data_IF_052782671382
#
_entry.id   IF_052782671382
#
_cell.length_a   1.000
_cell.length_b   1.000
_cell.length_c   1.000
_cell.angle_alpha   90.00
_cell.angle_beta   90.00
_cell.angle_gamma   90.00
#
_symmetry.space_group_name_H-M   'P 1'
#
loop_
_entity.id
_entity.type
_entity.pdbx_description
1 polymer ?
#
# COMPACT_ATOMS: atom_id res chain seq x y z
N UNK A 1 -17.16 -1.19 9.05
CA UNK A 1 -17.72 -2.32 8.97
C UNK A 1 -16.50 -3.86 9.26
N UNK A 2 -15.53 -3.60 9.22
CA UNK A 2 -14.69 -5.00 9.65
C UNK A 2 -14.42 -4.74 11.56
N UNK A 3 -14.10 -4.03 11.99
CA UNK A 3 -13.82 -3.73 13.12
C UNK A 3 -15.12 -4.66 14.15
N UNK A 4 -16.37 -4.22 13.36
CA UNK A 4 -17.46 -4.58 13.94
C UNK A 4 -17.79 -5.83 13.79
N UNK A 5 -17.29 -6.14 12.26
CA UNK A 5 -17.09 -7.95 12.25
C UNK A 5 -16.04 -9.03 13.15
N UNK A 6 -15.06 -7.88 13.64
CA UNK A 6 -14.26 -8.84 14.51
C UNK A 6 -14.54 -8.48 15.94
N UNK A 7 -15.33 -7.67 16.16
CA UNK A 7 -16.35 -7.58 17.67
C UNK A 7 -17.03 -8.77 18.17
N UNK A 8 -17.99 -9.25 16.36
CA UNK A 8 -18.61 -10.59 16.66
C UNK A 8 -17.95 -11.57 16.49
N UNK A 9 -17.52 -11.78 16.06
CA UNK A 9 -16.48 -12.68 15.42
C UNK A 9 -16.69 -13.55 14.22
N UNK A 10 -17.20 -12.93 12.92
CA UNK A 10 -17.03 -12.63 11.84
C UNK A 10 -16.09 -12.06 11.45
N UNK A 11 -14.93 -13.20 10.22
CA UNK A 11 -14.19 -12.76 9.31
C UNK A 11 -15.00 -12.56 7.99
N UNK A 12 -14.50 -11.88 6.76
CA UNK A 12 -15.02 -11.87 5.33
C UNK A 12 -14.60 -12.83 4.80
N UNK A 13 -14.35 -13.70 4.17
CA UNK A 13 -13.95 -14.57 3.93
C UNK A 13 -14.14 -14.93 2.14
N UNK A 14 -13.30 -15.41 0.89
CA UNK A 14 -13.95 -16.07 0.03
C UNK A 14 -12.94 -17.06 -0.44
N UNK A 15 -13.72 -18.14 -1.45
CA UNK A 15 -12.99 -18.92 -1.49
C UNK A 15 -11.74 -18.10 -2.70
N UNK A 16 -11.77 -17.56 -4.05
CA UNK A 16 -11.00 -16.53 -4.81
C UNK A 16 -11.47 -15.31 -5.04
N UNK A 17 -10.59 -14.31 -4.03
CA UNK A 17 -11.16 -13.32 -4.33
C UNK A 17 -10.41 -12.47 -5.95
N UNK A 18 -11.47 -12.27 -6.63
CA UNK A 18 -11.19 -11.52 -8.07
C UNK A 18 -10.10 -9.62 -7.53
N UNK A 19 -9.36 -9.82 -8.63
CA UNK A 19 -8.42 -8.75 -8.55
C UNK A 19 -9.41 -7.51 -8.10
N UNK A 20 -10.30 -7.39 -8.65
CA UNK A 20 -10.90 -6.07 -8.37
C UNK A 20 -11.24 -5.48 -6.81
N UNK A 21 -11.89 -7.35 -5.91
CA UNK A 21 -12.63 -6.72 -4.30
C UNK A 21 -11.35 -6.44 -4.03
N UNK A 22 -10.24 -7.50 -4.57
CA UNK A 22 -8.72 -7.38 -3.35
C UNK A 22 -8.02 -5.99 -3.42
N UNK A 23 -8.37 -4.93 -4.81
CA UNK A 23 -7.74 -3.74 -4.65
C UNK A 23 -8.39 -2.61 -4.07
N UNK A 24 -9.99 -3.09 -3.72
CA UNK A 24 -10.57 -2.48 -2.82
C UNK A 24 -10.49 -2.16 -1.50
N UNK A 25 -9.69 -3.33 -0.95
CA UNK A 25 -9.66 -3.44 0.33
C UNK A 25 -8.82 -2.49 1.21
N UNK A 26 -9.29 -2.38 2.30
CA UNK A 26 -8.27 -1.13 3.22
C UNK A 26 -6.58 -1.45 3.17
N UNK A 27 -5.80 -0.70 2.99
CA UNK A 27 -4.90 -0.64 3.13
C UNK A 27 -3.83 -1.32 4.04
N UNK A 28 -4.14 -0.30 5.71
CA UNK A 28 -3.56 -0.37 6.55
C UNK A 28 -4.08 -0.74 7.75
N UNK A 29 -5.10 -1.33 7.49
CA UNK A 29 -6.24 -2.18 8.62
C UNK A 29 -6.82 -3.34 7.58
N UNK A 30 -5.99 -3.70 6.95
CA UNK A 30 -6.12 -4.88 6.13
C UNK A 30 -7.15 -5.98 6.87
N UNK A 31 -8.07 -6.67 6.54
CA UNK A 31 -8.49 -8.32 6.55
C UNK A 31 -7.84 -9.08 7.15
N UNK A 32 -6.66 -9.46 6.40
CA UNK A 32 -6.02 -10.72 6.38
C UNK A 32 -4.78 -10.28 6.89
N UNK A 33 -3.63 -9.83 7.44
CA UNK A 33 -2.69 -9.37 7.57
C UNK A 33 -1.73 -10.68 8.14
N UNK A 34 -0.74 -10.85 7.48
CA UNK A 34 0.01 -12.04 7.41
C UNK A 34 0.34 -12.53 8.72
N UNK A 35 -0.10 -13.70 9.43
CA UNK A 35 0.45 -14.03 10.40
C UNK A 35 1.82 -13.98 11.15
N UNK A 36 1.93 -13.32 12.09
CA UNK A 36 3.97 -13.10 12.61
C UNK A 36 4.34 -12.04 11.93
N UNK A 37 3.75 -11.27 11.06
CA UNK A 37 4.51 -10.10 10.79
C UNK A 37 4.07 -8.82 11.51
N UNK A 38 5.44 -8.14 12.45
CA UNK A 38 4.96 -7.07 12.77
C UNK A 38 3.80 -5.60 11.58
N UNK A 39 3.38 -5.05 12.11
CA UNK A 39 2.51 -4.05 11.28
C UNK A 39 3.45 -3.01 11.12
N UNK A 40 3.66 -2.21 10.05
CA UNK A 40 4.59 -1.19 9.65
C UNK A 40 3.51 -0.11 9.32
N UNK A 41 2.64 -0.01 10.25
CA UNK A 41 1.91 1.22 10.10
C UNK A 41 2.42 2.97 10.66
N UNK A 42 3.38 2.43 11.46
CA UNK A 42 3.49 4.06 12.49
C UNK A 42 4.65 4.55 11.68
N UNK A 43 5.44 4.12 10.78
CA UNK A 43 6.55 4.89 10.07
C UNK A 43 6.09 6.20 9.61
N UNK A 44 6.94 7.16 9.28
CA UNK A 44 7.14 8.43 9.02
C UNK A 44 6.66 8.25 7.39
N UNK A 45 7.07 7.56 6.63
CA UNK A 45 6.68 7.23 5.08
C UNK A 45 5.16 6.50 5.40
N UNK A 46 4.87 5.42 6.04
CA UNK A 46 3.07 5.15 5.78
C UNK A 46 2.31 6.08 6.72
N UNK A 47 3.08 7.38 7.72
CA UNK A 47 1.89 8.56 7.95
C UNK A 47 1.53 9.29 6.49
N UNK A 48 2.91 9.87 5.54
CA UNK A 48 2.99 10.40 4.26
C UNK A 48 2.16 9.62 3.26
N UNK A 49 1.90 8.34 3.52
CA UNK A 49 1.04 7.53 2.32
C UNK A 49 -0.20 8.03 2.61
N UNK A 50 -0.51 8.13 3.70
CA UNK A 50 -2.41 8.09 4.28
C UNK A 50 -2.67 9.83 4.04
N UNK A 51 -1.59 10.52 4.69
CA UNK A 51 -1.62 12.31 4.66
C UNK A 51 -1.73 12.82 3.55
N UNK A 52 -0.38 12.11 2.78
CA UNK A 52 -0.04 13.43 1.30
C UNK A 52 -0.27 12.45 -0.40
N UNK A 53 -0.14 10.80 0.05
CA UNK A 53 -1.10 10.55 -1.04
C UNK A 53 -2.09 9.79 -0.74
N UNK A 54 -2.29 9.91 0.09
CA UNK A 54 -4.06 10.15 0.33
C UNK A 54 -4.16 8.52 0.16
N UNK A 55 -3.45 7.49 0.77
CA UNK A 55 -3.78 5.88 0.29
C UNK A 55 -4.90 5.82 1.35
N UNK A 56 -5.64 4.50 0.64
CA UNK A 56 -6.60 4.13 1.45
C UNK A 56 -6.90 2.66 1.36
N UNK A 57 -6.28 2.39 -0.23
CA UNK A 57 -6.63 0.62 -0.25
C UNK A 57 -4.74 0.00 -0.60
N UNK A 58 -5.62 -1.02 -1.13
CA UNK A 58 -4.26 -1.44 -2.03
C UNK A 58 -4.29 -1.66 -3.44
N UNK A 59 -5.35 -1.22 -4.31
CA UNK A 59 -5.28 -0.49 -5.25
C UNK A 59 -4.34 0.70 -5.94
N UNK A 60 -4.21 1.58 -4.34
CA UNK A 60 -3.60 2.69 -4.28
C UNK A 60 -2.21 2.36 -3.82
N UNK A 61 -2.20 1.21 -2.78
CA UNK A 61 -0.39 0.89 -2.42
C UNK A 61 0.14 0.38 -3.93
N UNK A 62 -0.82 -0.62 -4.85
CA UNK A 62 0.11 -1.19 -5.94
C UNK A 62 0.05 -0.03 -7.01
N UNK A 63 -0.63 1.02 -7.41
CA UNK A 63 0.05 2.26 -8.69
C UNK A 63 1.00 2.69 -7.81
N UNK A 64 1.49 3.10 -6.25
CA UNK A 64 2.49 3.57 -5.71
C UNK A 64 3.77 2.52 -6.29
N UNK A 65 3.49 1.43 -5.77
CA UNK A 65 4.71 0.27 -6.08
C UNK A 65 5.30 0.42 -7.12
N UNK A 66 4.24 0.35 -8.26
CA UNK A 66 4.77 0.02 -9.98
C UNK A 66 5.22 0.85 -10.15
N UNK A 67 6.05 1.98 -9.73
CA UNK A 67 6.71 2.95 -10.36
C UNK A 67 8.27 2.68 -9.95
N UNK A 68 8.67 1.38 -8.64
CA UNK A 68 10.00 0.91 -8.58
C UNK A 68 10.39 0.21 -9.94
N UNK A 69 9.20 -0.41 -10.35
CA UNK A 69 9.64 -1.33 -11.67
C UNK A 69 9.77 -0.32 -13.28
N UNK A 70 9.18 0.59 -12.96
CA UNK A 70 9.59 1.54 -14.56
C UNK A 70 11.14 1.65 -14.67
N UNK A 71 11.27 2.08 -15.77
CA UNK A 71 12.82 1.82 -16.41
C UNK A 71 13.53 3.23 -16.14
N UNK A 72 12.95 4.23 -15.93
CA UNK A 72 13.22 5.44 -15.48
C UNK A 72 13.36 5.55 -14.00
N UNK A 73 12.87 4.89 -13.28
CA UNK A 73 13.19 4.89 -11.76
C UNK A 73 14.07 4.82 -11.60
N UNK A 74 14.75 5.61 -10.59
CA UNK A 74 16.07 5.19 -9.62
C UNK A 74 15.76 5.04 -8.54
N UNK A 75 17.03 4.43 -7.93
CA UNK A 75 17.35 4.06 -6.47
C UNK A 75 17.59 5.44 -5.58
N UNK A 76 17.16 6.65 -5.97
CA UNK A 76 17.62 7.85 -5.49
C UNK A 76 16.65 8.60 -5.00
N UNK A 77 16.75 9.17 -3.62
CA UNK A 77 15.64 10.23 -3.26
C UNK A 77 15.88 11.41 -4.26
N UNK A 78 16.93 12.04 -5.40
CA UNK A 78 16.55 13.19 -6.36
C UNK A 78 15.88 12.38 -7.85
N UNK A 79 15.04 10.87 -7.49
CA UNK A 79 15.13 10.49 -8.67
C UNK A 79 14.03 11.09 -9.81
N UNK A 80 14.57 11.78 -10.88
CA UNK A 80 13.52 12.96 -11.86
C UNK A 80 12.38 11.94 -12.80
N UNK A 81 11.97 10.77 -12.20
CA UNK A 81 10.95 10.44 -13.09
C UNK A 81 9.71 11.04 -13.02
N UNK A 82 8.80 11.06 -14.14
CA UNK A 82 7.40 11.50 -13.66
C UNK A 82 6.37 11.79 -12.66
N UNK A 83 6.50 10.65 -12.06
CA UNK A 83 5.74 10.07 -11.10
C UNK A 83 6.59 10.20 -9.34
N UNK A 84 7.44 10.68 -9.36
CA UNK A 84 8.26 10.76 -8.25
C UNK A 84 8.42 12.90 -8.35
N UNK A 85 8.59 13.36 -9.52
CA UNK A 85 8.51 14.83 -9.86
C UNK A 85 7.49 14.93 -9.57
N UNK A 86 5.99 14.60 -9.97
CA UNK A 86 4.82 14.62 -9.61
C UNK A 86 5.13 15.10 -8.03
N UNK A 87 4.93 13.75 -7.47
CA UNK A 87 4.66 13.90 -5.35
C UNK A 87 5.85 14.61 -5.43
N UNK A 88 6.99 15.13 -5.56
CA UNK A 88 7.50 16.18 -4.73
C UNK A 88 6.30 17.47 -5.28
N UNK A 89 6.44 18.04 -6.26
CA UNK A 89 5.75 19.17 -6.75
C UNK A 89 4.25 19.54 -6.34
N UNK A 90 3.60 18.45 -6.57
CA UNK A 90 1.84 18.56 -6.64
C UNK A 90 1.42 17.80 -5.21
N UNK A 91 2.44 17.03 -4.62
CA UNK A 91 1.91 16.81 -3.27
C UNK A 91 2.49 16.61 -2.67
N UNK A 92 3.78 17.24 -2.02
CA UNK A 92 4.99 17.93 -1.08
C UNK A 92 5.95 16.97 -0.59
N UNK A 93 5.52 15.73 -1.16
CA UNK A 93 6.20 14.38 -0.81
C UNK A 93 7.83 14.62 -0.57
N UNK A 94 8.80 14.43 0.67
CA UNK A 94 9.83 15.14 0.53
C UNK A 94 10.36 13.92 0.17
N UNK A 95 9.98 12.71 0.06
CA UNK A 95 10.87 11.33 -1.07
C UNK A 95 10.14 10.38 -0.93
N UNK A 96 9.43 10.43 -2.15
CA UNK A 96 8.46 9.70 -2.96
C UNK A 96 8.99 8.15 -2.83
N UNK A 97 10.22 7.96 -3.38
CA UNK A 97 10.99 6.48 -3.29
C UNK A 97 10.59 5.73 -1.86
N UNK A 98 10.99 6.61 -1.04
CA UNK A 98 10.83 5.71 0.39
C UNK A 98 9.28 5.40 0.72
N UNK A 99 8.38 6.48 0.03
CA UNK A 99 7.16 6.25 0.19
C UNK A 99 6.80 4.96 -0.86
N UNK A 100 7.12 4.53 -1.83
CA UNK A 100 6.85 3.46 -2.69
C UNK A 100 7.83 2.21 -1.89
N UNK A 101 8.67 2.12 -1.57
CA UNK A 101 9.18 1.36 -0.79
C UNK A 101 8.66 0.61 0.33
N UNK A 102 8.14 1.98 1.27
CA UNK A 102 7.08 1.42 2.47
C UNK A 102 5.29 0.86 1.90
N UNK A 103 5.27 1.39 0.91
CA UNK A 103 3.79 0.80 0.10
C UNK A 103 4.34 -1.06 -0.31
N UNK A 104 5.67 -1.10 -0.86
CA UNK A 104 5.72 -2.69 -1.31
C UNK A 104 6.14 -3.45 0.13
N UNK A 105 6.60 -2.98 1.17
CA UNK A 105 6.62 -3.70 2.69
C UNK A 105 5.29 -3.80 2.90
N UNK A 106 4.02 -2.79 2.64
CA UNK A 106 2.84 -2.93 3.22
C UNK A 106 1.83 -4.37 2.21
N UNK A 107 2.29 -4.40 0.95
CA UNK A 107 1.73 -4.80 -0.12
C UNK A 107 2.03 -6.07 0.75
N UNK A 108 3.66 -6.72 1.54
CA UNK A 108 4.07 -7.97 1.49
C UNK A 108 3.81 -8.50 2.59
N UNK A 109 3.09 -7.76 3.50
CA UNK A 109 2.14 -7.89 4.97
C UNK A 109 0.91 -8.61 4.62
N UNK A 110 0.23 -8.37 3.66
CA UNK A 110 -1.20 -8.50 2.77
C UNK A 110 -0.77 -10.45 2.84
N UNK A 111 -1.38 -11.08 3.44
CA UNK A 111 -1.54 -12.64 3.04
C UNK A 111 -2.01 -13.19 1.57
N UNK A 112 -1.54 -13.80 1.11
CA UNK A 112 -1.24 -14.40 -0.60
C UNK A 112 -2.35 -14.49 -1.04
N UNK A 113 -3.38 -14.64 -0.11
CA UNK A 113 -4.80 -14.89 -0.99
C UNK A 113 -5.60 -14.15 -1.34
N UNK A 114 -5.13 -12.62 -0.91
CA UNK A 114 -5.39 -11.11 -0.40
C UNK A 114 -4.30 -10.03 -1.55
N UNK A 115 -3.60 -10.68 -2.20
CA UNK A 115 -2.60 -10.19 -2.78
C UNK A 115 -3.13 -9.73 -4.32
N UNK A 116 -2.72 -8.15 -4.33
CA UNK A 116 -3.04 -7.81 -5.69
C UNK A 116 -2.07 -7.64 -7.05
N UNK A 117 -1.08 -8.55 -6.53
CA UNK A 117 0.11 -8.81 -7.88
C UNK A 117 0.16 -10.13 -8.80
N UNK A 118 -0.98 -10.68 -8.43
CA UNK A 118 -1.23 -12.11 -9.06
C UNK A 118 -1.34 -11.77 -10.74
#
# INVERSE_FOLDING_TARGET
MLATARKYGYTFDTIDPSLEIAMMLPAFHHIAPRPGVRQVNNSQASQCLRTTHLVRTTGDLLRITNRLHTTLHEYSPECECDCCQEDRDELGCASPHVCARAAEARLNQIHTKWDVRK
#
